data_IF_490260233026
#
_entry.id   IF_490260233026
#
_cell.length_a   1.000
_cell.length_b   1.000
_cell.length_c   1.000
_cell.angle_alpha   90.00
_cell.angle_beta   90.00
_cell.angle_gamma   90.00
#
_symmetry.space_group_name_H-M   'P 1'
#
loop_
_entity.id
_entity.type
_entity.pdbx_description
1 polymer ?
#
# COMPACT_ATOMS: atom_id res chain seq x y z
N UNK A 1 33.62 42.49 -32.97
CA UNK A 1 32.89 41.44 -33.61
C UNK A 1 31.77 41.37 -32.85
N UNK A 2 30.59 41.65 -33.20
CA UNK A 2 29.36 40.83 -33.69
C UNK A 2 29.10 39.86 -32.37
N UNK A 3 27.91 39.89 -32.24
CA UNK A 3 26.62 40.24 -32.35
C UNK A 3 25.93 38.93 -32.53
N UNK A 4 25.09 38.23 -31.47
CA UNK A 4 23.83 37.25 -31.63
C UNK A 4 24.15 36.12 -32.14
N UNK A 5 23.07 35.37 -31.43
CA UNK A 5 22.08 34.33 -31.18
C UNK A 5 21.30 33.97 -30.04
N UNK A 6 19.96 34.77 -29.91
CA UNK A 6 18.65 34.55 -29.46
C UNK A 6 18.50 33.04 -29.50
N UNK A 7 17.70 32.42 -29.45
CA UNK A 7 16.02 32.48 -29.04
C UNK A 7 15.45 32.26 -28.05
N UNK A 8 14.47 33.19 -27.39
CA UNK A 8 12.76 33.15 -26.95
C UNK A 8 12.41 32.32 -26.08
N UNK A 9 12.02 32.66 -24.84
CA UNK A 9 10.62 32.45 -24.05
C UNK A 9 9.93 33.83 -23.66
N UNK A 10 9.26 34.22 -24.95
CA UNK A 10 8.31 34.86 -24.61
C UNK A 10 7.02 34.17 -24.06
N UNK A 11 6.91 34.38 -22.58
CA UNK A 11 5.43 34.75 -22.22
C UNK A 11 4.34 35.62 -22.39
N UNK A 12 4.07 36.25 -22.89
CA UNK A 12 3.24 37.03 -23.10
C UNK A 12 1.92 36.52 -22.59
N UNK A 13 1.12 37.77 -21.69
CA UNK A 13 -0.25 37.42 -21.20
C UNK A 13 -0.49 36.74 -19.80
N UNK A 14 -1.05 37.37 -19.10
CA UNK A 14 -2.40 37.73 -18.72
C UNK A 14 -2.09 38.96 -17.94
N UNK A 15 -2.76 39.91 -18.46
CA UNK A 15 -3.96 40.73 -17.57
C UNK A 15 -4.94 39.94 -16.66
N UNK A 16 -4.83 40.70 -15.21
CA UNK A 16 -5.26 40.24 -14.28
C UNK A 16 -5.91 41.20 -13.72
N UNK A 17 -6.65 42.42 -13.93
CA UNK A 17 -7.71 43.04 -12.97
C UNK A 17 -8.10 42.37 -11.82
N UNK A 18 -7.10 43.36 -10.84
CA UNK A 18 -7.53 43.11 -9.43
C UNK A 18 -8.58 43.98 -8.85
N UNK A 19 -10.20 43.43 -9.38
CA UNK A 19 -11.09 44.12 -8.67
C UNK A 19 -11.21 44.42 -6.84
N UNK A 20 -11.35 45.86 -7.02
CA UNK A 20 -11.03 46.28 -5.68
C UNK A 20 -12.12 46.28 -4.33
N UNK A 21 -11.61 45.06 -4.08
CA UNK A 21 -11.81 45.35 -2.40
C UNK A 21 -10.38 44.97 -1.29
N UNK A 22 -9.88 46.25 -0.66
CA UNK A 22 -9.06 46.25 0.35
C UNK A 22 -8.09 45.54 0.93
N UNK A 23 -6.84 45.66 0.36
CA UNK A 23 -5.58 45.47 0.55
C UNK A 23 -4.47 46.28 0.27
N UNK A 24 -4.19 46.90 1.13
CA UNK A 24 -3.11 47.79 0.26
C UNK A 24 -2.20 47.16 0.02
N UNK A 25 -1.49 47.21 -1.35
CA UNK A 25 -0.57 46.59 -2.06
C UNK A 25 0.77 47.45 -2.21
N UNK A 26 1.24 48.20 -1.90
CA UNK A 26 2.96 48.64 -2.27
C UNK A 26 3.36 47.67 -3.29
N UNK A 27 4.48 48.46 -4.63
CA UNK A 27 4.90 47.82 -5.29
C UNK A 27 5.93 46.43 -5.21
N UNK A 28 5.77 45.76 -6.14
CA UNK A 28 6.32 44.54 -6.59
C UNK A 28 7.44 44.50 -5.79
N UNK A 29 7.97 43.61 -4.76
CA UNK A 29 9.09 42.78 -4.07
C UNK A 29 9.72 42.14 -5.29
N UNK A 30 10.72 42.17 -5.98
CA UNK A 30 11.09 41.04 -6.44
C UNK A 30 11.49 39.85 -5.99
N UNK A 31 11.01 38.74 -6.38
CA UNK A 31 10.77 37.74 -6.02
C UNK A 31 12.38 36.74 -5.58
N UNK A 32 13.64 36.90 -4.82
CA UNK A 32 14.20 36.59 -4.36
C UNK A 32 14.22 34.81 -4.23
N UNK A 33 14.74 34.20 -5.51
CA UNK A 33 14.76 32.52 -5.49
C UNK A 33 15.96 32.23 -4.29
N UNK A 34 15.26 32.42 -3.05
CA UNK A 34 15.98 32.19 -2.18
C UNK A 34 16.64 30.58 -2.79
N UNK A 35 18.08 29.98 -2.58
CA UNK A 35 18.40 29.04 -3.01
C UNK A 35 18.23 28.05 -2.15
N UNK A 36 16.81 27.18 -1.97
CA UNK A 36 16.49 26.18 -0.83
C UNK A 36 17.97 25.25 -0.69
N UNK A 37 18.11 25.57 0.74
CA UNK A 37 19.40 24.59 1.38
C UNK A 37 18.92 23.23 0.77
N UNK A 38 20.16 22.93 0.33
CA UNK A 38 19.71 21.01 -0.18
C UNK A 38 19.15 20.53 1.29
N UNK A 39 17.84 19.95 0.56
CA UNK A 39 17.40 19.35 2.24
C UNK A 39 18.30 17.79 1.63
N UNK A 40 19.40 17.35 2.35
CA UNK A 40 20.12 16.67 2.34
C UNK A 40 18.89 14.97 3.07
N UNK A 41 18.11 14.71 2.00
CA UNK A 41 17.14 13.35 2.58
C UNK A 41 18.50 11.93 2.22
N UNK A 42 18.91 12.17 3.43
CA UNK A 42 20.00 10.86 3.68
C UNK A 42 19.06 10.46 4.54
N UNK A 43 17.36 10.30 4.20
CA UNK A 43 16.59 8.77 4.58
C UNK A 43 17.09 7.85 3.59
N UNK A 44 18.31 7.43 4.96
CA UNK A 44 18.55 5.81 4.17
C UNK A 44 17.30 5.06 5.10
N UNK A 45 16.76 4.55 4.15
CA UNK A 45 15.60 3.54 3.77
C UNK A 45 16.41 2.60 4.61
N UNK A 46 16.43 2.03 5.41
CA UNK A 46 17.06 1.45 6.04
C UNK A 46 15.53 0.24 6.16
N UNK A 47 16.07 -0.73 5.54
CA UNK A 47 14.81 -1.56 5.22
C UNK A 47 15.11 -2.81 6.35
N UNK A 48 16.06 -2.79 7.45
CA UNK A 48 16.15 -3.40 8.66
C UNK A 48 15.50 -2.71 9.65
N UNK A 49 15.72 -1.12 9.50
CA UNK A 49 14.30 -0.54 10.22
C UNK A 49 13.39 -0.42 9.83
N UNK A 50 13.09 -0.78 9.30
CA UNK A 50 11.19 -0.92 8.44
C UNK A 50 10.80 -2.41 8.64
N UNK A 51 11.62 -3.55 8.53
CA UNK A 51 11.44 -4.77 9.27
C UNK A 51 11.05 -4.98 10.58
N UNK A 52 12.35 -4.16 11.41
CA UNK A 52 11.95 -4.14 12.39
C UNK A 52 10.80 -3.21 13.02
N UNK A 53 9.92 -2.29 12.83
CA UNK A 53 9.10 -1.63 12.88
C UNK A 53 7.75 -2.45 12.46
N UNK A 54 7.94 -3.28 11.60
CA UNK A 54 7.20 -3.99 10.68
C UNK A 54 6.77 -5.16 12.40
N UNK A 55 7.62 -5.89 12.95
CA UNK A 55 7.60 -6.87 14.18
C UNK A 55 7.29 -6.01 15.08
N UNK A 56 6.59 -4.80 15.38
CA UNK A 56 6.61 -3.91 16.50
C UNK A 56 5.17 -4.13 16.87
N UNK A 57 4.08 -3.91 15.50
CA UNK A 57 2.49 -4.13 15.72
C UNK A 57 1.96 -4.85 16.01
N UNK A 58 0.73 -5.14 16.82
CA UNK A 58 0.05 -6.29 16.50
C UNK A 58 -0.91 -7.03 16.05
N UNK A 59 -1.05 -6.20 14.99
CA UNK A 59 -1.73 -6.54 13.68
C UNK A 59 -1.51 -7.24 12.88
N UNK A 60 0.14 -6.95 12.62
CA UNK A 60 0.90 -7.36 11.42
C UNK A 60 1.81 -8.61 12.28
N UNK A 61 1.35 -9.06 13.32
CA UNK A 61 1.75 -10.52 14.07
C UNK A 61 0.73 -11.59 13.33
N UNK A 62 -0.38 -11.42 12.96
CA UNK A 62 -1.36 -12.14 12.33
C UNK A 62 -0.78 -11.90 10.76
N UNK A 63 -0.66 -11.16 10.18
CA UNK A 63 0.52 -11.10 8.97
C UNK A 63 1.23 -11.83 8.87
N UNK A 64 1.98 -11.70 9.63
CA UNK A 64 3.57 -12.80 10.04
C UNK A 64 3.62 -14.11 10.01
N UNK A 65 2.27 -14.42 10.92
CA UNK A 65 2.35 -15.91 11.45
C UNK A 65 1.35 -16.69 9.62
N UNK A 66 0.69 -15.78 9.04
CA UNK A 66 -0.16 -16.48 7.48
C UNK A 66 1.13 -16.58 6.72
N UNK A 67 2.11 -15.18 6.66
CA UNK A 67 3.09 -15.72 5.73
C UNK A 67 4.17 -16.71 6.52
N UNK A 68 4.64 -16.56 7.39
CA UNK A 68 5.72 -17.74 8.02
C UNK A 68 4.66 -18.96 7.94
N UNK A 69 3.69 -19.31 7.57
CA UNK A 69 2.78 -20.52 7.46
C UNK A 69 3.14 -20.92 5.90
N UNK A 70 2.44 -19.86 5.17
CA UNK A 70 2.79 -20.08 3.72
C UNK A 70 4.46 -20.36 3.51
N UNK A 71 5.30 -20.08 3.90
CA UNK A 71 6.73 -20.59 3.30
C UNK A 71 6.91 -21.61 4.04
N UNK A 72 6.11 -22.47 5.19
CA UNK A 72 5.87 -23.66 5.33
C UNK A 72 5.55 -24.58 4.84
N UNK A 73 4.05 -24.08 4.07
CA UNK A 73 3.69 -24.73 3.25
C UNK A 73 4.21 -25.25 2.02
N UNK A 74 4.62 -23.64 1.22
CA UNK A 74 5.59 -24.02 0.24
C UNK A 74 6.87 -25.00 0.38
N UNK A 75 7.75 -25.05 1.87
CA UNK A 75 8.64 -26.25 1.66
C UNK A 75 8.01 -27.37 1.87
N UNK A 76 7.44 -27.64 2.45
CA UNK A 76 6.48 -28.90 2.27
C UNK A 76 6.14 -29.22 1.71
N UNK A 77 5.57 -28.59 0.86
CA UNK A 77 5.29 -29.08 -0.83
C UNK A 77 6.72 -29.51 -1.73
N UNK A 78 7.51 -28.64 -1.21
CA UNK A 78 9.44 -28.80 -2.24
C UNK A 78 9.61 -30.48 -1.64
N UNK A 79 9.02 -30.40 -0.04
CA UNK A 79 9.49 -32.27 0.86
C UNK A 79 9.13 -33.36 -0.09
N UNK A 80 8.07 -33.12 -0.76
CA UNK A 80 7.02 -34.50 -0.81
C UNK A 80 6.26 -35.22 0.33
N UNK A 81 6.28 -34.42 1.24
CA UNK A 81 5.29 -34.75 2.08
C UNK A 81 3.87 -35.15 1.46
N UNK A 82 3.56 -36.48 2.88
CA UNK A 82 2.37 -37.13 2.21
C UNK A 82 1.33 -35.77 2.03
N UNK A 83 0.38 -36.45 0.91
CA UNK A 83 -0.66 -35.17 0.15
C UNK A 83 -1.62 -34.71 1.33
N UNK A 84 -2.06 -35.55 2.71
CA UNK A 84 -2.77 -34.95 3.52
C UNK A 84 -2.65 -34.29 4.60
N UNK A 85 -1.21 -34.32 4.32
CA UNK A 85 -0.65 -33.16 5.83
C UNK A 85 -0.94 -32.14 5.07
N UNK A 86 -0.75 -31.91 3.74
CA UNK A 86 -0.52 -30.57 2.95
C UNK A 86 -2.27 -29.81 2.99
N UNK A 87 -2.52 -30.86 2.67
CA UNK A 87 -3.89 -30.18 2.65
C UNK A 87 -4.84 -29.98 3.99
N UNK A 88 -4.88 -30.44 5.20
CA UNK A 88 -4.82 -30.18 6.39
C UNK A 88 -4.41 -28.63 6.33
N UNK A 89 -3.20 -28.39 6.41
CA UNK A 89 -1.88 -27.45 6.16
C UNK A 89 -2.52 -26.29 5.47
N UNK A 90 -2.74 -26.20 4.43
CA UNK A 90 -3.86 -24.99 3.59
C UNK A 90 -4.92 -24.74 4.23
N UNK A 91 -5.42 -25.71 4.67
CA UNK A 91 -7.10 -25.45 5.22
C UNK A 91 -6.88 -24.77 6.50
N UNK A 92 -5.78 -25.07 7.16
CA UNK A 92 -5.37 -24.18 7.76
C UNK A 92 -5.37 -22.81 7.80
N UNK A 93 -4.17 -22.69 6.78
CA UNK A 93 -3.69 -21.67 6.55
C UNK A 93 -4.31 -20.54 5.98
N UNK A 94 -5.73 -20.87 5.30
CA UNK A 94 -6.49 -19.98 4.52
C UNK A 94 -6.83 -18.99 5.56
N UNK A 95 -7.64 -19.14 6.48
CA UNK A 95 -8.41 -18.87 7.53
C UNK A 95 -7.36 -18.13 8.25
N UNK A 96 -5.98 -18.62 8.69
CA UNK A 96 -4.96 -17.84 9.20
C UNK A 96 -4.78 -16.59 8.59
N UNK A 97 -4.52 -16.98 7.30
CA UNK A 97 -3.77 -15.75 6.41
C UNK A 97 -5.07 -14.83 5.84
N UNK A 98 -6.70 -14.86 5.93
CA UNK A 98 -7.54 -14.31 6.00
C UNK A 98 -8.04 -13.57 7.51
N UNK A 99 -7.45 -13.69 8.48
CA UNK A 99 -8.37 -13.88 9.55
C UNK A 99 -8.87 -12.16 9.62
N UNK A 100 -7.96 -11.23 9.40
CA UNK A 100 -8.28 -9.92 9.20
C UNK A 100 -8.95 -9.15 8.57
N UNK A 101 -8.91 -9.99 7.38
CA UNK A 101 -9.94 -9.63 5.85
C UNK A 101 -11.14 -9.96 6.01
N UNK A 102 -11.21 -11.13 6.26
CA UNK A 102 -12.70 -12.57 6.79
C UNK A 102 -13.24 -10.81 7.85
N UNK A 103 -13.21 -10.74 9.01
CA UNK A 103 -13.53 -10.06 10.02
C UNK A 103 -13.68 -8.58 10.10
N UNK A 104 -13.33 -7.81 9.07
CA UNK A 104 -13.71 -6.51 8.48
C UNK A 104 -14.68 -6.80 7.49
N UNK A 105 -14.67 -7.54 6.48
CA UNK A 105 -15.63 -7.50 5.30
C UNK A 105 -16.42 -8.29 5.89
N UNK A 106 -16.87 -9.15 6.99
CA UNK A 106 -17.77 -9.47 7.64
C UNK A 106 -18.61 -8.15 8.44
N UNK A 107 -17.50 -7.62 9.23
CA UNK A 107 -18.26 -6.03 10.24
C UNK A 107 -18.91 -5.04 9.12
N UNK A 108 -18.16 -4.94 7.70
CA UNK A 108 -18.89 -4.10 7.18
C UNK A 108 -20.04 -4.29 6.16
N UNK A 109 -19.89 -5.26 5.82
CA UNK A 109 -21.23 -6.13 5.20
C UNK A 109 -22.32 -6.05 5.74
N UNK A 110 -22.23 -6.65 7.14
CA UNK A 110 -23.26 -6.76 8.08
C UNK A 110 -24.24 -5.53 8.81
N UNK A 111 -23.30 -4.47 9.13
CA UNK A 111 -23.06 -3.27 10.41
C UNK A 111 -23.40 -2.13 8.89
N UNK A 112 -22.82 -2.19 7.92
CA UNK A 112 -22.66 -0.98 7.03
C UNK A 112 -23.47 -1.13 5.96
N UNK A 113 -23.64 -2.03 5.92
CA UNK A 113 -24.54 -2.75 4.49
C UNK A 113 -23.59 -1.66 2.86
N UNK A 114 -22.07 -2.12 3.18
CA UNK A 114 -21.03 -1.32 2.04
C UNK A 114 -20.39 -2.24 1.58
N UNK A 115 -20.28 -2.36 0.34
CA UNK A 115 -19.43 -3.16 -0.52
C UNK A 115 -18.04 -2.54 -0.21
N UNK A 116 -17.06 -3.02 0.63
CA UNK A 116 -15.43 -2.67 0.70
C UNK A 116 -14.89 -3.71 -0.03
N UNK A 117 -13.67 -3.11 -0.59
CA UNK A 117 -12.47 -4.04 -0.97
C UNK A 117 -12.52 -5.35 -0.31
N UNK A 118 -12.24 -5.53 0.95
CA UNK A 118 -12.13 -6.52 1.91
C UNK A 118 -13.52 -7.46 2.09
N UNK A 119 -14.28 -7.25 1.56
CA UNK A 119 -15.93 -8.07 1.49
C UNK A 119 -15.79 -8.42 -0.12
N UNK A 120 -15.33 -8.29 -1.44
CA UNK A 120 -15.15 -8.41 -2.38
C UNK A 120 -13.74 -9.68 -2.59
N UNK A 121 -12.97 -9.27 -1.61
CA UNK A 121 -11.84 -10.78 -1.23
C UNK A 121 -12.47 -11.54 -0.84
N UNK A 122 -13.01 -11.10 0.53
CA UNK A 122 -13.00 -12.38 1.21
C UNK A 122 -14.43 -13.62 0.20
N UNK A 123 -15.37 -13.09 -0.23
CA UNK A 123 -16.51 -13.68 -1.16
C UNK A 123 -15.32 -14.50 -2.24
N UNK A 124 -14.58 -13.96 -3.28
CA UNK A 124 -13.68 -14.27 -4.13
C UNK A 124 -12.65 -15.72 -3.23
N UNK A 125 -12.42 -15.36 -2.25
CA UNK A 125 -11.49 -16.38 -1.50
C UNK A 125 -12.13 -17.77 -1.18
N UNK A 126 -13.33 -17.35 -0.82
CA UNK A 126 -14.30 -18.34 -0.78
C UNK A 126 -15.12 -19.46 -1.52
N UNK A 127 -14.98 -18.26 -2.70
CA UNK A 127 -15.54 -19.07 -3.81
C UNK A 127 -14.00 -19.98 -4.71
N UNK A 128 -13.05 -19.47 -4.62
CA UNK A 128 -11.48 -19.92 -4.70
C UNK A 128 -11.41 -21.67 -4.05
N UNK A 129 -11.83 -21.29 -2.69
CA UNK A 129 -11.75 -22.92 -2.10
C UNK A 129 -13.02 -24.15 -2.13
N UNK A 130 -13.98 -23.28 -3.21
CA UNK A 130 -15.17 -24.40 -3.74
C UNK A 130 -14.54 -24.90 -4.75
N UNK A 131 -14.07 -23.96 -5.61
CA UNK A 131 -13.39 -24.18 -6.53
C UNK A 131 -12.19 -25.88 -6.63
N UNK A 132 -11.74 -25.93 -5.34
CA UNK A 132 -10.58 -26.76 -4.66
C UNK A 132 -8.94 -25.91 -5.09
N UNK A 133 -9.31 -25.07 -5.88
CA UNK A 133 -7.91 -23.93 -6.31
C UNK A 133 -7.14 -23.64 -5.03
N UNK A 134 -6.91 -24.91 -3.52
CA UNK A 134 -6.58 -23.84 -2.66
C UNK A 134 -5.41 -22.91 -2.70
N UNK A 135 -4.26 -23.22 -3.17
CA UNK A 135 -3.21 -22.52 -3.00
C UNK A 135 -3.15 -21.32 -3.92
N UNK A 136 -3.80 -21.26 -4.90
CA UNK A 136 -4.19 -19.69 -5.90
C UNK A 136 -4.53 -18.31 -4.73
N UNK A 137 -6.01 -19.53 -4.04
CA UNK A 137 -6.46 -18.21 -3.32
C UNK A 137 -5.61 -17.82 -1.93
N UNK A 138 -4.64 -18.83 -1.60
CA UNK A 138 -4.00 -18.17 -0.67
C UNK A 138 -2.85 -17.46 -0.85
N UNK A 139 -2.38 -17.42 -1.80
CA UNK A 139 -1.24 -16.60 -2.36
C UNK A 139 -2.34 -14.73 -2.61
N UNK A 140 -3.44 -14.95 -3.15
CA UNK A 140 -3.92 -13.83 -3.55
C UNK A 140 -4.39 -13.36 -2.40
N UNK A 141 -4.68 -13.84 -1.13
CA UNK A 141 -5.67 -13.66 -0.01
C UNK A 141 -4.49 -12.79 1.03
N UNK A 142 -3.08 -13.93 0.78
CA UNK A 142 -1.75 -13.29 1.80
C UNK A 142 -1.29 -12.08 0.91
N UNK A 143 -1.06 -11.60 -0.29
CA UNK A 143 -0.68 -10.69 -0.97
C UNK A 143 -1.65 -9.14 -0.61
N UNK A 144 -3.28 -9.78 -0.69
CA UNK A 144 -4.21 -8.96 -0.55
C UNK A 144 -3.74 -8.03 1.07
N UNK A 145 -3.58 -9.08 1.96
CA UNK A 145 -3.39 -8.65 3.21
C UNK A 145 -2.41 -7.82 4.01
N UNK A 146 -1.08 -8.28 2.95
CA UNK A 146 0.09 -7.05 2.57
C UNK A 146 0.09 -6.14 2.45
N UNK A 147 -0.78 -5.92 1.25
CA UNK A 147 -1.43 -4.46 1.35
C UNK A 147 -1.59 -3.36 1.63
N UNK A 148 -2.82 -3.92 2.63
CA UNK A 148 -3.40 -3.46 3.51
C UNK A 148 -2.97 -3.18 4.61
N UNK A 149 -1.78 -4.26 5.32
CA UNK A 149 -1.05 -3.94 6.03
C UNK A 149 0.20 -2.74 5.57
N UNK A 150 0.60 -2.45 4.79
CA UNK A 150 1.38 -1.38 3.72
C UNK A 150 0.93 -0.23 4.16
N UNK A 151 -0.51 0.12 3.34
CA UNK A 151 -1.35 1.24 3.59
C UNK A 151 -1.59 1.52 5.17
N UNK A 152 -1.63 0.81 5.81
CA UNK A 152 -1.99 1.17 7.61
C UNK A 152 -0.09 1.56 7.98
N UNK A 153 0.65 1.41 7.34
CA UNK A 153 2.16 1.96 7.40
C UNK A 153 2.30 3.44 7.30
N UNK A 154 1.69 3.67 6.59
CA UNK A 154 1.67 5.19 5.78
C UNK A 154 0.73 6.38 6.02
N UNK A 155 -0.14 5.70 6.96
CA UNK A 155 -1.42 6.37 7.60
C UNK A 155 -1.35 6.31 8.68
#
# INVERSE_FOLDING_TARGET
MKTESNPIIQSGSSISECEERGCNCEAGAPVRIVPGKPRKNTSTLSIGGFFRSFWQTPDLKIVLLGLSLLVLSLFADRLGLQQPWIMILQLLLLPLAGWSIFKDGFRTLFIKRRFNMNTLMSVASIGAVVLSETYEAIILLLLFTLSEALEGYIN
#
